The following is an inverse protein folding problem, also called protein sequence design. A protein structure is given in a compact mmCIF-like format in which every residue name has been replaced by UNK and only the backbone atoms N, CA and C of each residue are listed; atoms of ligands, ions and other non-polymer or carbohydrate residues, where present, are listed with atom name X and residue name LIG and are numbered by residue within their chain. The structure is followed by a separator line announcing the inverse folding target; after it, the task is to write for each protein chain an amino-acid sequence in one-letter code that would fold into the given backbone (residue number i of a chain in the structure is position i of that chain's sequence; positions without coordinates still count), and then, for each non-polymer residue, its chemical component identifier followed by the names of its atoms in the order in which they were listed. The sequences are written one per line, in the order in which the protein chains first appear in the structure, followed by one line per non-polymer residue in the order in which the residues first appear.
data_IF_627255249089
#
_entry.id   IF_627255249089
#
_cell.length_a   1.000
_cell.length_b   1.000
_cell.length_c   1.000
_cell.angle_alpha   90.00
_cell.angle_beta   90.00
_cell.angle_gamma   90.00
#
_symmetry.space_group_name_H-M   'P 1'
#
loop_
_entity.id
_entity.type
_entity.pdbx_description
1 polymer ?
#
# COMPACT_ATOMS: atom_id res chain seq x y z
N UNK A 1 -16.05 15.45 39.26
CA UNK A 1 -14.59 16.22 38.65
C UNK A 1 -13.78 14.91 38.29
N UNK A 2 -13.79 14.47 37.37
CA UNK A 2 -12.35 13.72 36.75
C UNK A 2 -11.19 14.35 36.07
N UNK A 3 -10.22 14.10 36.76
CA UNK A 3 -8.83 14.57 36.35
C UNK A 3 -9.00 14.38 35.10
N UNK A 4 -7.96 14.90 33.83
CA UNK A 4 -7.72 15.11 32.99
C UNK A 4 -5.94 13.83 33.19
N UNK A 5 -6.17 12.99 32.09
CA UNK A 5 -4.79 12.32 31.35
C UNK A 5 -4.17 13.27 30.56
N UNK A 6 -3.28 13.42 31.14
CA UNK A 6 -1.67 14.38 30.20
C UNK A 6 -1.40 12.88 29.62
N UNK A 7 -1.41 13.24 28.13
CA UNK A 7 -1.32 12.56 27.33
C UNK A 7 0.82 12.41 27.11
N UNK A 8 1.22 11.53 27.75
CA UNK A 8 2.33 11.42 27.75
C UNK A 8 3.18 11.49 25.84
N UNK A 9 3.64 12.47 25.90
CA UNK A 9 4.02 12.39 24.40
C UNK A 9 5.71 11.97 24.44
N UNK A 10 5.53 11.18 22.75
CA UNK A 10 6.45 10.36 22.49
C UNK A 10 7.76 10.87 23.05
N UNK A 11 8.59 9.71 22.87
CA UNK A 11 10.29 10.24 23.52
C UNK A 11 11.54 10.66 22.10
N UNK A 12 12.03 11.71 23.05
CA UNK A 12 12.35 13.02 22.07
C UNK A 12 13.01 12.60 20.71
N UNK A 13 13.59 11.14 21.33
CA UNK A 13 14.58 10.33 20.13
C UNK A 13 13.07 10.25 19.17
N UNK A 14 12.00 9.82 19.27
CA UNK A 14 10.83 9.02 18.31
C UNK A 14 10.49 10.54 17.56
N UNK A 15 10.58 11.43 18.64
CA UNK A 15 10.26 13.16 17.82
C UNK A 15 11.16 13.54 16.58
N UNK A 16 12.30 13.02 16.87
CA UNK A 16 13.60 13.36 16.33
C UNK A 16 13.77 12.67 14.85
N UNK A 17 13.11 11.55 14.84
CA UNK A 17 13.21 10.49 13.86
C UNK A 17 11.87 10.88 13.12
N UNK A 18 10.62 11.56 13.58
CA UNK A 18 9.64 12.00 12.56
C UNK A 18 9.45 13.32 12.12
N UNK A 19 10.53 13.93 11.86
CA UNK A 19 10.83 15.63 12.01
C UNK A 19 11.37 15.61 10.29
N UNK A 20 11.78 14.40 10.01
CA UNK A 20 12.70 14.31 8.29
C UNK A 20 11.83 13.12 7.85
N UNK A 21 11.96 13.09 6.42
CA UNK A 21 11.38 12.11 5.42
C UNK A 21 12.40 10.98 6.21
N UNK A 22 11.80 9.18 5.58
CA UNK A 22 12.65 8.20 5.48
C UNK A 22 13.83 8.20 4.52
N UNK A 23 14.79 7.92 5.09
CA UNK A 23 15.93 7.75 4.30
C UNK A 23 15.77 6.49 3.37
N UNK A 24 14.16 5.70 2.81
CA UNK A 24 14.66 4.73 2.39
C UNK A 24 15.41 4.53 0.91
N UNK A 25 16.58 3.47 1.15
CA UNK A 25 17.15 3.12 -0.49
C UNK A 25 17.76 4.54 -0.36
N UNK A 26 18.28 5.28 0.46
CA UNK A 26 18.67 6.53 0.06
C UNK A 26 19.51 6.39 1.30
N UNK A 27 19.60 8.20 1.99
CA UNK A 27 20.56 8.61 3.12
C UNK A 27 20.63 9.66 3.80
N UNK A 28 21.35 10.00 4.54
CA UNK A 28 21.44 11.27 5.57
C UNK A 28 23.00 11.57 4.72
N UNK A 29 22.74 13.11 4.56
CA UNK A 29 23.93 13.70 4.66
C UNK A 29 24.02 14.60 5.07
N UNK A 30 25.62 15.41 5.05
CA UNK A 30 25.61 16.91 5.47
C UNK A 30 24.41 17.98 4.77
N UNK A 31 24.50 17.90 3.94
CA UNK A 31 23.37 18.90 3.11
C UNK A 31 21.79 18.77 3.61
N UNK A 32 21.63 17.70 3.64
CA UNK A 32 20.10 16.88 3.21
C UNK A 32 19.93 15.61 3.69
N UNK A 33 18.45 15.11 3.67
CA UNK A 33 17.92 13.96 4.07
C UNK A 33 17.24 13.49 2.33
N UNK A 34 17.55 12.54 2.37
CA UNK A 34 17.23 11.92 0.89
C UNK A 34 16.62 10.01 0.90
N UNK A 35 15.72 10.19 0.07
CA UNK A 35 15.08 8.67 -0.37
C UNK A 35 15.04 8.69 -2.00
N UNK A 36 14.41 7.17 -2.38
CA UNK A 36 14.44 6.90 -3.93
C UNK A 36 13.58 5.79 -3.95
N UNK A 37 13.17 5.39 -5.29
CA UNK A 37 12.65 4.37 -5.63
C UNK A 37 13.59 4.57 -6.84
N UNK A 38 12.88 3.50 -7.55
CA UNK A 38 13.52 3.01 -9.49
C UNK A 38 13.29 4.20 -9.92
N UNK A 39 11.84 5.05 -9.82
CA UNK A 39 11.52 6.03 -10.88
C UNK A 39 11.55 7.58 -10.11
N UNK A 40 11.45 7.49 -8.84
CA UNK A 40 11.51 9.02 -7.96
C UNK A 40 12.84 9.08 -6.90
N UNK A 41 13.53 10.37 -7.05
CA UNK A 41 14.11 10.78 -5.88
C UNK A 41 13.12 11.82 -4.75
N UNK A 42 13.32 11.56 -3.30
CA UNK A 42 12.56 12.66 -2.79
C UNK A 42 14.04 13.02 -1.64
N UNK A 43 13.85 14.94 -1.44
CA UNK A 43 14.96 15.20 -1.03
C UNK A 43 14.17 16.33 -0.04
N UNK A 44 14.63 16.54 0.50
CA UNK A 44 14.54 17.19 2.52
C UNK A 44 15.94 17.59 2.41
N UNK A 45 15.35 19.15 2.50
CA UNK A 45 16.48 20.18 2.96
C UNK A 45 16.35 21.17 3.83
N UNK A 46 17.15 21.05 5.14
CA UNK A 46 17.24 22.04 6.04
C UNK A 46 17.38 23.68 5.46
N UNK A 47 16.64 24.63 5.85
CA UNK A 47 16.50 26.10 5.71
C UNK A 47 16.82 26.83 7.00
N UNK A 48 16.94 27.60 7.02
CA UNK A 48 16.54 29.28 8.00
C UNK A 48 15.32 29.15 8.10
N UNK A 49 14.33 29.40 9.03
CA UNK A 49 12.89 29.95 9.14
C UNK A 49 12.52 30.84 8.27
N UNK A 50 11.40 30.35 7.50
CA UNK A 50 11.60 31.37 6.26
C UNK A 50 9.94 31.28 5.48
N UNK A 51 9.15 31.75 4.94
CA UNK A 51 8.08 31.88 4.05
C UNK A 51 8.60 31.10 2.88
N UNK A 52 7.79 30.54 2.07
CA UNK A 52 7.37 29.74 1.17
C UNK A 52 8.14 30.89 -0.31
N UNK A 53 7.72 31.78 -0.32
CA UNK A 53 8.05 33.09 -1.07
C UNK A 53 9.35 33.36 -1.15
N UNK A 54 10.24 32.97 0.32
CA UNK A 54 11.09 33.62 0.19
C UNK A 54 12.44 32.06 -0.02
N UNK A 55 11.73 31.32 -0.88
CA UNK A 55 12.63 30.13 -1.42
C UNK A 55 12.37 30.19 -2.56
N UNK A 56 13.54 30.10 -3.57
CA UNK A 56 13.66 29.57 -4.70
C UNK A 56 14.46 28.55 -5.07
N UNK A 57 13.66 27.42 -5.43
CA UNK A 57 14.12 26.32 -6.73
C UNK A 57 14.05 26.34 -7.87
N UNK A 58 15.59 26.14 -8.31
CA UNK A 58 15.63 25.96 -9.36
C UNK A 58 15.94 24.59 -9.83
N UNK A 59 15.01 24.04 -10.32
CA UNK A 59 15.48 22.88 -11.22
C UNK A 59 15.73 22.69 -12.67
N UNK A 60 16.34 21.86 -13.45
CA UNK A 60 16.64 21.83 -14.29
C UNK A 60 17.10 20.53 -14.67
N UNK A 61 17.07 20.12 -15.83
CA UNK A 61 16.87 18.38 -16.29
C UNK A 61 18.34 17.63 -15.99
N UNK A 62 19.57 18.65 -15.55
CA UNK A 62 20.85 18.15 -14.84
C UNK A 62 21.45 19.10 -13.46
N UNK A 63 20.70 19.79 -13.20
CA UNK A 63 20.94 20.84 -11.78
C UNK A 63 20.03 20.85 -10.82
N UNK A 64 20.11 21.30 -10.04
CA UNK A 64 19.50 21.62 -8.35
C UNK A 64 19.85 22.77 -8.23
N UNK A 65 19.19 23.91 -7.93
CA UNK A 65 19.84 25.12 -6.81
C UNK A 65 18.51 24.96 -6.20
N UNK A 66 18.78 25.91 -4.72
CA UNK A 66 17.66 25.90 -3.23
C UNK A 66 18.30 27.02 -2.93
N UNK A 67 17.72 28.26 -2.70
CA UNK A 67 18.18 29.01 -2.03
C UNK A 67 17.15 29.76 -1.05
N UNK A 68 17.54 29.93 0.00
CA UNK A 68 16.18 30.47 1.05
C UNK A 68 16.93 32.01 1.53
N UNK A 69 16.10 33.16 1.16
CA UNK A 69 16.48 34.97 1.35
C UNK A 69 17.53 35.52 1.14
N UNK A 70 17.77 34.47 -0.37
CA UNK A 70 18.89 35.09 -1.34
C UNK A 70 20.04 34.48 -1.15
N UNK A 71 20.21 33.66 -0.29
CA UNK A 71 21.71 32.54 0.29
C UNK A 71 21.36 30.92 -0.32
N UNK A 72 22.44 30.46 -1.46
CA UNK A 72 22.84 29.18 -1.54
C UNK A 72 22.11 28.40 -0.86
N UNK A 73 21.59 27.42 -0.02
CA UNK A 73 21.45 26.46 0.91
C UNK A 73 22.03 25.01 0.09
N UNK A 74 21.96 24.60 -1.18
CA UNK A 74 22.20 23.42 -1.82
C UNK A 74 22.27 24.00 -3.37
N UNK A 75 22.98 23.39 -4.04
CA UNK A 75 23.76 23.69 -5.47
C UNK A 75 24.59 22.37 -6.06
N UNK A 76 24.44 21.98 -6.99
CA UNK A 76 24.97 21.24 -7.51
C UNK A 76 24.48 20.05 -8.81
N UNK A 77 25.37 19.21 -9.54
CA UNK A 77 24.86 18.72 -10.55
C UNK A 77 24.26 17.64 -10.38
N UNK A 78 23.20 17.41 -10.89
CA UNK A 78 22.18 15.84 -10.14
C UNK A 78 23.48 14.33 -10.68
N UNK A 79 23.49 13.65 -10.57
CA UNK A 79 23.63 12.21 -10.51
C UNK A 79 22.96 11.72 -11.39
N UNK A 80 21.81 11.87 -12.49
CA UNK A 80 21.33 12.10 -13.63
C UNK A 80 20.14 12.64 -13.73
N UNK A 81 19.39 12.43 -15.25
CA UNK A 81 18.79 13.25 -15.69
C UNK A 81 17.35 13.16 -15.22
N UNK A 82 16.46 14.37 -14.88
CA UNK A 82 15.08 14.62 -14.06
C UNK A 82 14.09 14.90 -15.19
N UNK A 83 12.95 14.52 -15.05
CA UNK A 83 11.63 15.37 -15.16
C UNK A 83 11.42 16.98 -15.16
N UNK A 84 11.49 17.60 -15.30
CA UNK A 84 11.70 18.95 -14.59
C UNK A 84 9.72 19.41 -15.15
N UNK A 85 9.34 18.55 -15.78
CA UNK A 85 8.14 18.71 -15.40
C UNK A 85 6.70 18.20 -14.58
N UNK A 86 7.38 17.18 -14.42
CA UNK A 86 6.90 16.65 -12.88
C UNK A 86 7.61 16.53 -11.62
N UNK A 87 8.77 17.88 -11.32
CA UNK A 87 8.92 17.90 -10.40
C UNK A 87 8.54 18.91 -9.48
N UNK A 88 8.46 18.39 -8.16
CA UNK A 88 7.89 19.60 -7.36
C UNK A 88 8.48 19.72 -5.95
N UNK A 89 7.91 20.41 -5.24
CA UNK A 89 8.93 20.88 -4.15
C UNK A 89 7.61 21.86 -2.78
N UNK A 90 7.69 21.70 -2.18
CA UNK A 90 7.13 22.29 -0.71
C UNK A 90 7.85 22.73 0.18
N UNK A 91 7.57 23.83 1.32
CA UNK A 91 7.97 24.25 2.50
C UNK A 91 7.15 23.47 3.62
N UNK A 92 7.47 22.56 4.37
CA UNK A 92 7.12 21.90 5.43
C UNK A 92 7.88 22.74 6.51
N UNK A 93 6.76 23.06 7.82
CA UNK A 93 7.23 23.29 8.67
C UNK A 93 8.09 25.25 8.76
N UNK A 94 8.11 25.27 8.11
CA UNK A 94 8.46 26.93 7.68
C UNK A 94 10.58 26.73 7.61
N UNK A 95 11.04 25.74 7.93
CA UNK A 95 12.26 24.82 7.80
C UNK A 95 12.54 23.71 7.02
N UNK A 96 11.63 23.03 6.11
CA UNK A 96 12.13 21.89 5.66
C UNK A 96 11.62 21.89 4.31
N UNK A 97 12.65 22.14 3.10
CA UNK A 97 12.35 22.02 1.66
C UNK A 97 12.34 20.74 1.15
N UNK A 98 11.22 20.01 0.90
CA UNK A 98 11.25 19.11 0.26
C UNK A 98 10.87 18.92 -1.31
N UNK A 99 11.48 18.40 -2.03
CA UNK A 99 11.28 18.16 -3.67
C UNK A 99 10.89 16.66 -4.21
N UNK A 100 10.00 16.35 -4.53
CA UNK A 100 9.87 15.23 -5.64
C UNK A 100 10.28 15.23 -6.68
N UNK A 101 11.70 14.77 -6.96
CA UNK A 101 12.32 14.49 -8.51
C UNK A 101 12.08 12.82 -9.49
N UNK A 102 11.09 13.23 -10.35
CA UNK A 102 10.93 12.76 -11.43
C UNK A 102 12.24 11.70 -12.05
N UNK A 103 12.89 10.83 -11.88
CA UNK A 103 13.91 10.19 -12.97
C UNK A 103 13.80 10.22 -14.35
N UNK A 104 14.41 10.76 -15.12
CA UNK A 104 14.21 10.54 -16.80
C UNK A 104 14.46 9.10 -17.44
N UNK A 105 15.45 8.14 -16.42
CA UNK A 105 15.76 6.59 -16.41
C UNK A 105 15.33 6.36 -15.38
N UNK A 106 14.48 4.96 -15.38
CA UNK A 106 14.48 4.26 -14.20
C UNK A 106 15.52 3.56 -13.48
N UNK A 107 16.22 3.95 -12.79
CA UNK A 107 17.79 3.42 -12.01
C UNK A 107 18.19 3.69 -10.60
N UNK A 108 18.61 3.50 -9.79
CA UNK A 108 19.23 3.66 -8.52
C UNK A 108 20.54 4.69 -8.36
N UNK A 109 20.36 5.50 -7.68
CA UNK A 109 21.03 6.99 -7.90
C UNK A 109 22.10 6.38 -6.71
N UNK A 110 23.39 6.89 -6.40
CA UNK A 110 24.26 6.61 -5.63
C UNK A 110 24.22 7.63 -4.68
N UNK A 111 23.90 8.79 -4.97
CA UNK A 111 23.91 9.76 -4.28
C UNK A 111 23.09 11.09 -5.19
N UNK A 112 22.27 11.99 -4.42
CA UNK A 112 21.76 13.18 -5.20
C UNK A 112 22.42 14.37 -6.55
N UNK A 113 23.56 14.83 -5.80
CA UNK A 113 24.18 15.64 -6.38
C UNK A 113 25.70 14.84 -6.56
N UNK A 114 26.45 15.50 -7.96
CA UNK A 114 27.98 14.73 -7.91
C UNK A 114 28.35 15.63 -7.08
N UNK A 115 29.65 14.46 -6.20
CA UNK A 115 30.75 14.27 -5.39
C UNK A 115 30.12 14.48 -4.28
N UNK A 116 29.02 14.35 -3.78
CA UNK A 116 28.17 13.95 -2.17
C UNK A 116 28.61 12.53 -2.11
N UNK A 117 27.99 12.44 -0.85
CA UNK A 117 28.54 10.92 -0.22
C UNK A 117 27.39 9.90 -1.01
N UNK A 118 28.72 8.70 -1.27
CA UNK A 118 27.83 7.98 -2.16
C UNK A 118 27.04 6.58 -1.13
N UNK A 119 25.72 5.99 -1.90
CA UNK A 119 25.62 4.65 -1.17
C UNK A 119 25.52 3.61 -2.10
N UNK A 120 26.21 2.51 -1.37
CA UNK A 120 26.29 1.28 -2.14
C UNK A 120 24.72 0.52 -2.73
N UNK A 121 24.52 0.92 -3.78
CA UNK A 121 23.08 0.73 -4.86
C UNK A 121 22.93 -1.08 -5.13
N UNK A 122 23.92 -1.66 -4.80
CA UNK A 122 24.17 -2.66 -5.11
C UNK A 122 23.19 -3.68 -3.91
N UNK A 123 23.29 -2.86 -2.81
CA UNK A 123 22.32 -3.65 -1.34
C UNK A 123 21.02 -2.50 -1.33
N UNK A 124 20.45 -2.03 -1.75
CA UNK A 124 19.91 -1.20 -2.03
C UNK A 124 18.16 -2.29 -2.12
N UNK A 125 17.07 -2.32 -1.24
CA UNK A 125 16.11 -3.28 -1.62
C UNK A 125 15.34 -2.69 -2.58
N UNK A 126 14.99 -3.59 -3.45
CA UNK A 126 14.57 -3.67 -4.96
C UNK A 126 13.09 -4.16 -4.60
N UNK A 127 12.37 -4.38 -3.65
CA UNK A 127 11.48 -4.68 -3.34
C UNK A 127 10.38 -3.76 -3.28
N UNK A 128 9.25 -3.94 -3.58
CA UNK A 128 8.38 -3.00 -3.65
C UNK A 128 7.66 -3.56 -2.36
N UNK A 129 7.35 -2.79 -1.44
CA UNK A 129 6.50 -3.17 -0.09
C UNK A 129 4.97 -3.66 -0.93
N UNK A 130 4.46 -4.84 -0.40
CA UNK A 130 2.84 -4.54 -0.95
C UNK A 130 1.74 -3.85 -1.26
N UNK A 131 1.94 -2.89 -0.39
CA UNK A 131 1.00 -1.83 -0.16
C UNK A 131 1.04 -0.97 -1.74
N UNK A 132 2.55 -1.09 -2.12
CA UNK A 132 2.98 -0.27 -3.89
C UNK A 132 1.81 -0.44 -4.81
N UNK A 133 1.85 -1.78 -5.00
CA UNK A 133 0.78 -2.57 -6.16
C UNK A 133 -1.34 -1.88 -5.65
N UNK A 134 -1.47 -2.10 -6.90
CA UNK A 134 -2.75 -1.96 -7.51
C UNK A 134 -3.43 -3.21 -6.41
N UNK A 135 -5.03 -3.25 -6.02
CA UNK A 135 -5.61 -3.96 -5.19
C UNK A 135 -5.55 -5.54 -5.94
N UNK A 136 -5.69 -5.24 -6.93
CA UNK A 136 -5.43 -6.65 -7.77
C UNK A 136 -4.52 -6.93 -7.79
N UNK A 137 -3.27 -6.67 -8.45
CA UNK A 137 -2.34 -7.01 -8.43
C UNK A 137 -1.70 -7.47 -6.97
N UNK A 138 -2.14 -6.66 -6.01
CA UNK A 138 -1.90 -7.13 -4.26
C UNK A 138 -2.74 -8.67 -4.34
N UNK A 139 -3.64 -9.11 -4.93
CA UNK A 139 -4.16 -10.12 -4.51
C UNK A 139 -3.85 -11.29 -5.25
N UNK A 140 -3.32 -11.18 -6.58
CA UNK A 140 -2.59 -11.92 -7.27
C UNK A 140 -1.19 -11.99 -7.06
N UNK A 141 -0.39 -11.37 -6.13
CA UNK A 141 1.06 -11.86 -5.56
C UNK A 141 0.25 -12.85 -4.32
N UNK A 142 -0.46 -12.18 -3.40
CA UNK A 142 -1.19 -12.99 -2.06
C UNK A 142 -1.46 -14.07 -2.34
N UNK A 143 -2.16 -14.63 -3.43
CA UNK A 143 -2.45 -15.87 -3.91
C UNK A 143 -1.17 -16.71 -4.22
N UNK A 144 0.06 -16.27 -4.87
CA UNK A 144 0.85 -16.65 -5.84
C UNK A 144 2.30 -17.05 -4.23
N UNK A 145 2.26 -16.29 -3.38
CA UNK A 145 2.99 -16.48 -2.22
C UNK A 145 2.29 -18.11 -1.47
N UNK A 146 0.54 -17.76 -1.13
CA UNK A 146 -0.17 -18.43 -0.72
C UNK A 146 0.51 -20.31 -0.93
N UNK A 147 0.17 -20.19 -2.73
CA UNK A 147 0.35 -21.30 -3.31
C UNK A 147 1.69 -21.48 -3.07
N UNK A 148 2.96 -21.01 -3.34
CA UNK A 148 4.21 -21.77 -3.17
C UNK A 148 4.10 -21.93 -1.90
N UNK A 149 3.53 -21.12 -0.79
CA UNK A 149 3.93 -21.74 0.84
C UNK A 149 3.33 -23.30 1.00
N UNK A 150 1.96 -23.34 0.51
CA UNK A 150 1.27 -24.50 0.55
C UNK A 150 2.31 -25.84 -0.68
N UNK A 151 2.37 -25.84 -1.42
CA UNK A 151 3.52 -26.53 -2.67
C UNK A 151 4.51 -26.68 -1.83
N UNK A 152 5.20 -25.87 -0.99
CA UNK A 152 6.67 -26.70 0.17
C UNK A 152 6.36 -27.24 1.13
N UNK A 153 4.77 -27.44 1.36
CA UNK A 153 4.53 -28.20 2.45
C UNK A 153 3.70 -29.18 2.01
N UNK A 154 3.80 -29.66 0.59
CA UNK A 154 2.54 -30.30 0.12
C UNK A 154 1.14 -30.80 -0.17
N UNK A 155 0.71 -29.32 0.37
CA UNK A 155 -0.94 -29.13 0.76
C UNK A 155 -1.15 -28.39 -0.16
N UNK A 156 -3.00 -28.63 0.25
CA UNK A 156 -3.59 -28.26 -1.55
C UNK A 156 -3.55 -26.60 -1.87
N UNK A 157 -3.37 -26.08 -3.05
CA UNK A 157 -3.57 -24.82 -3.40
C UNK A 157 -4.66 -23.56 -2.95
N UNK A 158 -4.90 -22.76 -3.06
CA UNK A 158 -5.76 -21.90 -3.27
C UNK A 158 -7.34 -22.44 -3.98
N UNK A 159 -6.63 -23.07 -5.08
CA UNK A 159 -8.08 -23.04 -6.09
C UNK A 159 -8.62 -24.59 -5.85
N UNK A 160 -7.47 -25.12 -5.45
CA UNK A 160 -8.04 -26.79 -4.92
C UNK A 160 -8.71 -26.22 -3.40
N UNK A 161 -8.20 -25.79 -2.64
CA UNK A 161 -9.26 -25.25 -1.32
C UNK A 161 -10.49 -24.87 -1.62
N UNK A 162 -11.03 -23.79 -2.55
CA UNK A 162 -11.95 -23.16 -2.96
C UNK A 162 -12.55 -24.05 -3.92
N UNK A 163 -12.19 -25.32 -4.73
CA UNK A 163 -12.83 -25.90 -5.51
C UNK A 163 -13.15 -27.36 -4.37
N UNK A 164 -12.36 -27.59 -3.81
CA UNK A 164 -13.00 -28.62 -2.34
C UNK A 164 -14.42 -28.02 -1.55
N UNK A 165 -14.35 -26.53 -1.01
CA UNK A 165 -15.37 -25.86 -0.17
C UNK A 165 -16.63 -26.22 -1.26
N UNK A 166 -16.74 -25.42 -2.57
CA UNK A 166 -17.89 -25.21 -3.20
C UNK A 166 -18.26 -27.09 -3.68
N UNK A 167 -17.35 -27.99 -3.68
CA UNK A 167 -18.05 -29.28 -3.79
C UNK A 167 -18.51 -29.89 -2.39
N UNK A 168 -18.16 -29.47 -1.53
CA UNK A 168 -18.63 -29.83 0.18
C UNK A 168 -20.26 -29.03 0.48
N UNK A 169 -20.00 -27.95 -0.27
CA UNK A 169 -21.44 -27.09 0.07
C UNK A 169 -22.49 -27.60 -1.20
N UNK A 170 -22.28 -28.15 -2.50
CA UNK A 170 -22.79 -28.60 -3.21
C UNK A 170 -23.04 -30.20 -2.45
N UNK A 171 -22.50 -31.09 -2.08
CA UNK A 171 -22.74 -32.23 -1.55
C UNK A 171 -23.74 -32.17 -0.31
N UNK A 172 -23.42 -30.88 0.51
CA UNK A 172 -24.86 -31.04 1.55
C UNK A 172 -25.68 -30.36 1.41
N UNK A 173 -26.11 -29.71 0.21
CA UNK A 173 -27.17 -28.77 -0.17
C UNK A 173 -28.17 -29.98 -0.16
N UNK A 174 -29.49 -28.93 0.26
CA UNK A 174 -30.69 -29.54 0.15
C UNK A 174 -31.55 -30.33 -0.73
N UNK A 175 -30.72 -30.51 -2.02
CA UNK A 175 -31.23 -31.50 -3.14
C UNK A 175 -30.76 -32.37 -3.66
N UNK A 176 -29.14 -32.56 -2.88
CA UNK A 176 -28.43 -33.33 -3.44
C UNK A 176 -28.28 -34.49 -2.68
N UNK A 177 -28.31 -35.82 -4.23
CA UNK A 177 -28.44 -36.92 -3.46
C UNK A 177 -27.48 -37.59 -2.22
N UNK A 178 -26.58 -36.56 -2.13
CA UNK A 178 -25.67 -37.16 -1.08
C UNK A 178 -25.83 -36.61 0.45
N UNK A 179 -26.75 -35.79 0.43
CA UNK A 179 -27.04 -34.71 1.86
C UNK A 179 -27.37 -36.26 2.68
N UNK A 180 -26.12 -35.82 3.89
CA UNK A 180 -26.40 -36.85 5.24
C UNK A 180 -25.22 -37.36 5.04
N UNK A 181 -24.66 -37.95 4.14
CA UNK A 181 -23.25 -38.42 4.19
C UNK A 181 -22.19 -37.60 4.21
N UNK A 182 -20.86 -38.22 5.08
CA UNK A 182 -19.81 -37.42 5.14
C UNK A 182 -19.21 -36.90 3.30
N UNK A 183 -18.69 -35.78 3.41
CA UNK A 183 -17.69 -36.01 2.17
C UNK A 183 -16.63 -36.58 1.90
N UNK A 184 -16.89 -37.32 0.82
CA UNK A 184 -15.56 -37.80 0.16
C UNK A 184 -15.00 -37.48 -0.96
N UNK A 185 -13.54 -36.93 -0.76
CA UNK A 185 -12.76 -36.26 -2.22
C UNK A 185 -12.88 -36.89 -3.12
N UNK A 186 -12.56 -38.41 -2.57
CA UNK A 186 -12.36 -39.51 -3.74
C UNK A 186 -13.43 -39.91 -4.53
N UNK A 187 -14.64 -39.68 -4.41
CA UNK A 187 -15.74 -40.05 -4.74
C UNK A 187 -15.94 -39.29 -6.07
N UNK A 188 -14.65 -38.19 -6.28
CA UNK A 188 -15.52 -36.95 -7.39
C UNK A 188 -14.12 -37.29 -8.33
N UNK A 189 -14.28 -37.64 -9.41
CA UNK A 189 -13.41 -38.09 -10.72
C UNK A 189 -13.19 -36.62 -11.33
N UNK A 190 -12.58 -35.45 -10.64
CA UNK A 190 -12.60 -34.31 -11.67
C UNK A 190 -11.24 -34.84 -12.56
N UNK A 191 -11.81 -34.54 -13.97
CA UNK A 191 -11.13 -34.89 -15.04
C UNK A 191 -10.24 -33.04 -15.69
N UNK A 192 -10.35 -31.84 -14.66
CA UNK A 192 -9.42 -30.79 -14.61
C UNK A 192 -9.82 -29.57 -13.94
N UNK A 193 -9.10 -28.45 -14.06
CA UNK A 193 -9.50 -27.68 -13.42
C UNK A 193 -10.70 -26.62 -13.62
N UNK A 194 -11.83 -26.43 -12.76
CA UNK A 194 -13.03 -25.40 -12.48
C UNK A 194 -12.41 -24.41 -13.57
N UNK A 195 -13.50 -23.74 -13.82
CA UNK A 195 -13.13 -22.19 -14.73
C UNK A 195 -13.67 -21.48 -14.04
N UNK A 196 -12.99 -20.33 -13.83
CA UNK A 196 -13.60 -19.03 -13.30
C UNK A 196 -14.08 -18.60 -13.44
N UNK A 197 -15.04 -18.66 -14.64
CA UNK A 197 -16.64 -18.01 -15.03
C UNK A 197 -17.39 -19.06 -14.30
N UNK A 198 -17.52 -19.61 -13.82
CA UNK A 198 -17.98 -21.19 -12.52
C UNK A 198 -17.96 -19.99 -11.39
N UNK A 199 -16.71 -20.16 -11.18
CA UNK A 199 -16.75 -19.23 -9.63
C UNK A 199 -17.35 -18.21 -9.16
N UNK A 200 -16.95 -17.44 -10.50
CA UNK A 200 -17.40 -16.02 -10.47
C UNK A 200 -19.23 -16.24 -10.13
N UNK A 201 -19.86 -16.70 -11.19
CA UNK A 201 -21.70 -16.88 -10.83
C UNK A 201 -22.22 -17.86 -9.63
N UNK A 202 -21.17 -18.39 -8.94
CA UNK A 202 -21.30 -19.18 -7.70
C UNK A 202 -21.23 -17.86 -6.33
N UNK A 203 -20.14 -16.45 -7.11
CA UNK A 203 -20.20 -15.55 -5.94
C UNK A 203 -20.98 -14.65 -6.01
N UNK A 204 -21.71 -14.60 -7.68
CA UNK A 204 -22.56 -13.74 -8.21
C UNK A 204 -24.10 -14.20 -6.90
N UNK A 205 -24.03 -15.26 -7.74
CA UNK A 205 -25.55 -16.03 -6.92
C UNK A 205 -25.36 -16.41 -4.83
N UNK A 206 -24.12 -15.87 -4.42
CA UNK A 206 -23.85 -15.67 -2.97
C UNK A 206 -23.99 -14.63 -2.70
N UNK A 207 -24.05 -13.13 -3.42
CA UNK A 207 -24.07 -11.88 -3.28
C UNK A 207 -25.81 -11.61 -3.38
N UNK A 208 -26.00 -12.25 -4.27
CA UNK A 208 -27.52 -12.17 -5.06
C UNK A 208 -28.75 -12.82 -3.43
N UNK A 209 -28.35 -14.09 -3.12
CA UNK A 209 -29.13 -14.52 -2.06
C UNK A 209 -28.43 -13.76 -0.37
N UNK A 210 -28.01 -13.37 -0.21
CA UNK A 210 -27.06 -12.18 0.66
C UNK A 210 -28.19 -11.21 0.88
N UNK A 211 -28.02 -10.39 -0.20
CA UNK A 211 -28.87 -9.27 -0.42
C UNK A 211 -30.63 -9.58 -0.19
N UNK A 212 -30.89 -10.60 -0.93
CA UNK A 212 -32.42 -10.96 -0.61
C UNK A 212 -32.69 -11.39 0.93
N UNK A 213 -31.71 -12.57 1.15
CA UNK A 213 -31.77 -12.53 2.92
C UNK A 213 -31.52 -11.24 3.97
N UNK A 214 -31.39 -10.07 3.31
CA UNK A 214 -31.01 -9.15 4.83
C UNK A 214 -31.88 -8.03 3.93
N UNK A 215 -32.84 -8.24 2.88
CA UNK A 215 -33.86 -7.10 2.58
C UNK A 215 -35.37 -8.13 3.22
N UNK A 216 -35.06 -9.33 3.54
CA UNK A 216 -36.48 -10.27 3.85
C UNK A 216 -36.40 -9.90 5.55
N UNK A 217 -35.16 -9.80 5.73
CA UNK A 217 -34.89 -9.65 7.47
C UNK A 217 -35.08 -8.06 7.85
N UNK A 218 -34.91 -7.20 7.27
CA UNK A 218 -35.35 -5.90 7.12
C UNK A 218 -37.22 -5.42 7.21
N UNK A 219 -37.70 -6.05 5.82
CA UNK A 219 -39.34 -6.33 5.59
C UNK A 219 -40.00 -6.72 7.00
N UNK A 220 -39.37 -7.94 7.84
CA UNK A 220 -40.08 -8.60 9.07
C UNK A 220 -39.98 -7.86 10.49
N UNK A 221 -39.32 -6.64 10.55
CA UNK A 221 -39.06 -5.73 11.92
C UNK A 221 -39.87 -4.76 12.06
N UNK A 222 -40.97 -4.84 10.34
CA UNK A 222 -41.64 -3.08 10.55
C UNK A 222 -43.39 -3.74 11.62
N UNK A 223 -43.73 -4.76 11.83
CA UNK A 223 -45.04 -5.50 11.76
C UNK A 223 -45.60 -5.61 13.33
N UNK A 224 -44.67 -5.27 14.22
CA UNK A 224 -44.99 -5.67 15.55
C UNK A 224 -44.84 -4.52 16.63
N UNK A 225 -46.04 -3.77 16.31
CA UNK A 225 -46.05 -2.68 17.68
C UNK A 225 -46.99 -1.65 17.26
N UNK A 226 -48.27 -2.18 17.98
CA UNK A 226 -49.32 -1.08 18.56
C UNK A 226 -50.64 -1.13 18.71
N UNK A 227 -50.44 -2.82 19.49
CA UNK A 227 -52.39 -3.04 20.24
C UNK A 227 -51.94 -2.49 21.60
N UNK A 228 -52.17 -1.10 22.02
CA UNK A 228 -52.82 -0.74 23.16
C UNK A 228 -53.65 -0.58 23.50
N UNK A 229 -55.13 -0.51 24.63
CA UNK A 229 -56.04 -0.56 24.95
C UNK A 229 -57.09 0.89 25.39
N UNK A 230 -58.41 0.58 25.24
CA UNK A 230 -59.03 1.23 25.77
C UNK A 230 -59.04 1.62 27.45
N UNK A 231 -59.74 3.36 27.31
CA UNK A 231 -60.25 3.77 29.01
C UNK A 231 -61.92 4.23 28.23
#
# INVERSE_FOLDING_TARGET
SQEGTEGQGLPEGTRKMMRHISTWNGAVTDKYHWSQSLAEVTLEVEVEECRAKEIQVVCTATRLSIKCKGKTVLEGKLHEKVSTEDTMWHLDGGTQVVLSLEKQRQTWWKCVLEGDQEIDTTKVESTKTMDEYDGETQGAIRKIMFDQNQKVQGKPSSDQLRTAEIMKEAWNAPNSPFRGSEFDPTMLNLSGPVSEDFFEDVDKRRIEEARKAKAAAAGSASDGGGGGPAA
#
